data_IF_556305419720
#
_entry.id   IF_556305419720
#
_cell.length_a   1.000
_cell.length_b   1.000
_cell.length_c   1.000
_cell.angle_alpha   90.00
_cell.angle_beta   90.00
_cell.angle_gamma   90.00
#
_symmetry.space_group_name_H-M   'P 1'
#
loop_
_entity.id
_entity.type
_entity.pdbx_description
1 polymer ?
#
# COMPACT_ATOMS: atom_id res chain seq x y z
N UNK A 1 -32.53 -38.68 -48.01
CA UNK A 1 -31.89 -37.35 -47.71
C UNK A 1 -31.78 -37.66 -45.86
N UNK A 2 -30.21 -37.92 -45.44
CA UNK A 2 -29.99 -38.17 -44.43
C UNK A 2 -29.72 -36.61 -43.46
N UNK A 3 -30.68 -36.60 -42.59
CA UNK A 3 -30.65 -35.33 -42.13
C UNK A 3 -28.85 -35.53 -41.22
N UNK A 4 -27.92 -34.70 -41.37
CA UNK A 4 -27.01 -34.35 -40.12
C UNK A 4 -26.97 -33.57 -39.09
N UNK A 5 -27.34 -33.78 -38.14
CA UNK A 5 -27.48 -32.92 -36.56
C UNK A 5 -26.04 -32.29 -36.75
N UNK A 6 -25.73 -31.00 -36.33
CA UNK A 6 -24.26 -30.35 -36.22
C UNK A 6 -23.79 -30.87 -34.72
N UNK A 7 -22.72 -30.80 -34.94
CA UNK A 7 -22.01 -31.24 -33.29
C UNK A 7 -22.47 -30.36 -32.03
N UNK A 8 -22.38 -30.70 -30.96
CA UNK A 8 -22.83 -29.85 -29.99
C UNK A 8 -21.61 -28.78 -29.84
N UNK A 9 -21.67 -27.48 -29.64
CA UNK A 9 -20.76 -26.74 -29.38
C UNK A 9 -20.10 -26.60 -27.56
N UNK A 10 -18.95 -27.24 -27.66
CA UNK A 10 -18.52 -27.38 -26.36
C UNK A 10 -17.72 -26.08 -26.28
N UNK A 11 -17.55 -25.48 -25.91
CA UNK A 11 -16.91 -23.69 -25.97
C UNK A 11 -17.32 -23.26 -24.36
N UNK A 12 -17.34 -24.43 -23.52
CA UNK A 12 -17.47 -24.23 -22.40
C UNK A 12 -16.47 -23.71 -21.96
N UNK A 13 -15.09 -23.26 -21.96
CA UNK A 13 -13.95 -22.88 -20.89
C UNK A 13 -14.75 -22.65 -19.41
N UNK A 14 -14.02 -23.51 -18.48
CA UNK A 14 -14.55 -23.39 -17.10
C UNK A 14 -13.71 -22.25 -16.84
N UNK A 15 -14.61 -20.51 -16.89
CA UNK A 15 -13.90 -20.00 -15.64
C UNK A 15 -13.46 -20.41 -14.50
N UNK A 16 -12.30 -20.28 -14.31
CA UNK A 16 -11.21 -20.59 -12.98
C UNK A 16 -11.88 -19.20 -11.66
N UNK A 17 -12.80 -20.49 -10.92
CA UNK A 17 -13.74 -19.58 -9.97
C UNK A 17 -12.86 -20.31 -8.55
N UNK A 18 -11.64 -20.99 -8.69
CA UNK A 18 -11.49 -21.73 -7.28
C UNK A 18 -10.37 -21.07 -6.07
N UNK A 19 -9.33 -19.55 -6.94
CA UNK A 19 -8.61 -19.09 -6.29
C UNK A 19 -9.06 -17.78 -5.88
N UNK A 20 -8.96 -18.04 -4.41
CA UNK A 20 -9.37 -16.38 -3.89
C UNK A 20 -8.48 -15.47 -4.65
N UNK A 21 -9.56 -14.19 -4.74
CA UNK A 21 -8.87 -13.05 -5.38
C UNK A 21 -6.82 -12.06 -4.42
N UNK A 22 -6.59 -12.03 -5.37
CA UNK A 22 -5.25 -11.70 -4.97
C UNK A 22 -5.04 -10.62 -3.95
N UNK A 23 -3.97 -10.53 -3.01
CA UNK A 23 -3.71 -9.16 -1.96
C UNK A 23 -2.46 -8.87 -2.44
N UNK A 24 -2.01 -7.75 -3.10
CA UNK A 24 -1.34 -6.92 -2.91
C UNK A 24 -1.09 -5.72 -2.28
N UNK A 25 0.15 -6.27 -1.16
CA UNK A 25 0.48 -5.21 -0.62
C UNK A 25 1.77 -4.20 -0.92
N UNK A 26 1.83 -2.80 -0.83
CA UNK A 26 3.08 -1.93 -1.39
C UNK A 26 3.77 -1.53 0.04
N UNK A 27 5.54 -2.17 0.16
CA UNK A 27 5.93 -1.80 1.00
C UNK A 27 5.92 -0.23 1.36
N UNK A 28 6.17 0.24 2.56
CA UNK A 28 7.21 1.66 3.42
C UNK A 28 7.96 2.37 2.17
N UNK A 29 8.49 3.39 2.25
CA UNK A 29 9.60 3.98 1.81
C UNK A 29 10.63 3.46 2.32
N UNK A 30 11.76 2.97 1.47
CA UNK A 30 12.69 1.80 1.66
C UNK A 30 12.42 0.69 2.15
N UNK A 31 11.57 0.43 2.04
CA UNK A 31 11.28 -1.10 2.74
C UNK A 31 11.17 -1.83 1.39
N UNK A 32 10.77 -3.28 1.60
CA UNK A 32 10.92 -4.31 0.84
C UNK A 32 9.68 -5.43 1.06
N UNK A 33 9.92 -6.79 0.80
CA UNK A 33 9.37 -7.87 1.27
C UNK A 33 9.07 -8.14 2.56
N UNK A 34 10.57 -7.90 2.96
CA UNK A 34 10.78 -8.29 4.21
C UNK A 34 9.88 -7.74 5.48
N UNK A 35 9.40 -6.78 4.99
CA UNK A 35 8.27 -5.32 6.23
C UNK A 35 6.90 -6.22 6.29
N UNK A 36 6.87 -7.42 5.09
CA UNK A 36 5.86 -8.45 5.53
C UNK A 36 5.75 -9.92 5.66
N UNK A 37 6.78 -9.93 6.69
CA UNK A 37 6.81 -11.09 7.05
C UNK A 37 5.92 -11.96 7.99
N UNK A 38 5.53 -11.17 8.83
CA UNK A 38 4.06 -11.19 9.56
C UNK A 38 2.56 -11.21 8.77
N UNK A 39 2.66 -10.72 7.62
CA UNK A 39 1.53 -10.59 6.80
C UNK A 39 1.39 -11.85 5.79
N UNK A 40 2.66 -12.16 5.48
CA UNK A 40 2.94 -13.27 4.44
C UNK A 40 2.54 -14.67 5.29
N UNK A 41 2.58 -14.96 6.43
CA UNK A 41 2.56 -15.77 7.82
C UNK A 41 0.93 -16.37 7.72
N UNK A 42 0.12 -15.10 7.37
CA UNK A 42 -1.30 -14.95 7.44
C UNK A 42 -2.38 -15.18 6.26
N UNK A 43 -1.24 -14.61 5.16
CA UNK A 43 -1.65 -14.79 3.72
C UNK A 43 -0.76 -14.92 2.82
N UNK A 44 -0.46 -16.46 2.77
CA UNK A 44 0.75 -17.45 2.03
C UNK A 44 0.49 -16.44 0.67
N UNK A 45 -0.49 -16.51 0.11
CA UNK A 45 -0.47 -16.14 -1.28
C UNK A 45 -0.41 -14.43 -1.85
N UNK A 46 -0.15 -13.77 -0.25
CA UNK A 46 0.51 -12.44 -0.83
C UNK A 46 1.44 -12.02 -1.65
N UNK A 47 0.84 -11.06 -2.34
CA UNK A 47 1.79 -10.14 -3.54
C UNK A 47 2.41 -9.40 -2.72
N UNK A 48 4.09 -8.73 -2.41
CA UNK A 48 4.24 -8.13 -2.07
C UNK A 48 5.36 -7.35 -3.86
N UNK A 49 5.63 -6.24 -4.41
CA UNK A 49 5.74 -6.04 -5.63
C UNK A 49 7.12 -5.08 -4.97
N UNK A 50 8.27 -5.74 -6.02
CA UNK A 50 9.30 -4.73 -5.93
C UNK A 50 8.99 -3.37 -6.70
N UNK A 51 9.58 -2.21 -5.96
CA UNK A 51 9.61 -0.95 -6.60
C UNK A 51 10.01 -1.01 -7.88
N UNK A 52 9.68 -0.53 -9.00
CA UNK A 52 10.27 0.04 -10.09
C UNK A 52 10.87 1.45 -9.84
N UNK A 53 12.15 1.00 -10.82
CA UNK A 53 12.73 2.39 -10.73
C UNK A 53 11.84 4.20 -11.39
N UNK A 54 11.84 5.13 -10.44
CA UNK A 54 11.26 5.97 -11.25
C UNK A 54 12.09 6.87 -11.85
N UNK A 55 11.45 7.58 -13.57
CA UNK A 55 11.87 8.29 -14.13
C UNK A 55 12.58 9.64 -13.51
N UNK A 56 13.18 10.48 -14.31
CA UNK A 56 13.56 11.73 -14.03
C UNK A 56 12.35 12.64 -13.98
N UNK A 57 11.75 13.17 -12.29
CA UNK A 57 11.43 14.04 -12.23
C UNK A 57 9.98 13.63 -12.17
N UNK A 58 9.65 12.44 -12.13
CA UNK A 58 8.01 11.72 -12.27
C UNK A 58 7.58 11.64 -11.74
N UNK A 59 5.85 12.70 -11.74
CA UNK A 59 5.29 12.51 -10.52
C UNK A 59 4.61 11.34 -10.24
N UNK A 60 4.49 11.32 -8.95
CA UNK A 60 3.60 10.33 -7.98
C UNK A 60 2.32 9.28 -9.35
N UNK A 61 1.45 10.31 -9.51
CA UNK A 61 0.30 9.56 -10.94
C UNK A 61 1.01 9.06 -11.59
N UNK A 62 1.80 9.35 -12.24
CA UNK A 62 2.50 8.85 -13.44
C UNK A 62 2.89 7.58 -13.10
N UNK A 63 3.70 7.29 -11.89
CA UNK A 63 5.06 6.67 -11.77
C UNK A 63 3.85 5.38 -10.88
N UNK A 64 2.65 5.76 -10.73
CA UNK A 64 1.43 4.64 -10.20
C UNK A 64 1.16 4.28 -11.53
N UNK A 65 0.81 4.92 -12.38
CA UNK A 65 0.22 4.57 -13.68
C UNK A 65 0.94 3.53 -14.44
N UNK A 66 2.28 3.82 -14.83
CA UNK A 66 3.29 2.99 -14.91
C UNK A 66 3.34 1.71 -13.97
N UNK A 67 3.66 2.03 -13.03
CA UNK A 67 3.43 0.50 -11.97
C UNK A 67 2.41 -0.25 -12.32
N UNK A 68 1.18 0.25 -12.81
CA UNK A 68 -0.11 -0.38 -12.23
C UNK A 68 0.21 -2.13 -13.83
N UNK A 69 0.16 -0.76 -14.82
CA UNK A 69 0.47 -2.04 -15.94
C UNK A 69 1.26 -3.60 -15.35
N UNK A 70 3.05 -2.56 -14.62
CA UNK A 70 3.72 -4.21 -13.91
C UNK A 70 3.25 -5.28 -13.43
N UNK A 71 1.98 -5.02 -12.67
CA UNK A 71 1.90 -5.58 -11.59
C UNK A 71 0.37 -6.13 -11.99
N UNK A 72 -0.78 -5.27 -12.93
CA UNK A 72 -1.99 -5.86 -12.82
C UNK A 72 -2.44 -6.93 -13.13
N UNK A 73 -3.06 -8.00 -12.15
CA UNK A 73 -3.40 -9.52 -12.44
C UNK A 73 -3.98 -10.31 -13.28
N UNK A 74 -4.79 -9.11 -14.42
CA UNK A 74 -5.66 -9.66 -15.22
C UNK A 74 -7.04 -9.79 -14.65
N UNK A 75 -7.62 -9.87 -13.17
CA UNK A 75 -8.31 -10.67 -12.30
C UNK A 75 -8.50 -9.09 -11.01
N UNK A 76 -9.75 -9.21 -10.67
CA UNK A 76 -10.25 -8.45 -9.52
C UNK A 76 -9.64 -8.70 -8.19
N UNK A 77 -8.96 -7.48 -7.63
CA UNK A 77 -7.75 -8.21 -6.62
C UNK A 77 -7.90 -7.13 -5.49
N UNK A 78 -7.45 -7.20 -4.25
CA UNK A 78 -7.37 -6.72 -3.34
C UNK A 78 -5.99 -5.60 -3.32
N UNK A 79 -5.88 -4.67 -3.10
CA UNK A 79 -5.11 -3.60 -2.88
C UNK A 79 -4.85 -3.07 -1.27
N UNK A 80 -3.33 -2.75 -1.02
CA UNK A 80 -2.65 -2.15 -0.05
C UNK A 80 -1.58 -1.75 0.00
N UNK A 81 -0.67 -1.03 1.27
CA UNK A 81 -0.10 -0.42 1.70
C UNK A 81 0.12 0.06 2.62
N UNK A 82 1.30 0.20 3.22
CA UNK A 82 2.04 0.59 4.49
C UNK A 82 2.59 2.28 4.13
N UNK A 83 2.11 3.56 5.20
CA UNK A 83 2.82 4.26 4.96
C UNK A 83 2.85 5.04 3.26
N UNK A 84 4.44 5.47 2.21
CA UNK A 84 4.34 5.50 1.52
C UNK A 84 3.67 4.76 0.31
N UNK A 85 3.88 3.53 0.68
CA UNK A 85 3.16 2.28 -0.25
C UNK A 85 1.54 1.96 -0.32
N UNK A 86 1.12 2.77 0.86
CA UNK A 86 -0.55 2.85 1.14
C UNK A 86 -1.07 3.94 -0.41
N UNK A 87 -0.34 5.06 -0.06
CA UNK A 87 -0.70 6.48 -1.61
C UNK A 87 -0.24 5.74 -2.56
N UNK A 88 0.66 5.08 -2.96
CA UNK A 88 0.87 4.56 -4.37
C UNK A 88 0.08 3.22 -4.30
N UNK A 89 -0.36 2.71 -3.67
CA UNK A 89 -1.40 1.77 -4.08
C UNK A 89 -3.15 2.02 -3.58
N UNK A 90 -2.79 3.61 -3.33
CA UNK A 90 -4.04 4.00 -3.29
C UNK A 90 -4.57 5.05 -5.15
N UNK A 91 -3.36 4.96 -5.61
CA UNK A 91 -3.00 5.37 -6.91
C UNK A 91 -3.01 4.79 -8.33
N UNK A 92 -2.58 3.27 -7.94
CA UNK A 92 -2.76 2.00 -8.49
C UNK A 92 -4.31 1.25 -8.64
N UNK A 93 -4.80 1.24 -7.45
CA UNK A 93 -6.25 1.12 -7.51
C UNK A 93 -7.12 1.75 -8.46
N UNK A 94 -6.86 2.63 -8.39
CA UNK A 94 -7.89 3.98 -9.63
C UNK A 94 -7.58 3.63 -10.69
N UNK A 95 -6.92 2.44 -11.20
CA UNK A 95 -6.77 2.03 -12.38
C UNK A 95 -6.57 0.73 -12.68
N UNK A 96 -6.58 -0.26 -11.80
CA UNK A 96 -6.90 -1.94 -11.67
C UNK A 96 -7.97 -1.98 -11.12
N UNK A 97 -8.77 -3.25 -11.56
CA UNK A 97 -9.83 -3.88 -10.89
C UNK A 97 -8.98 -4.06 -9.60
N UNK A 98 -10.38 -3.56 -8.59
CA UNK A 98 -10.37 -4.03 -7.43
C UNK A 98 -11.44 -3.68 -6.31
N UNK A 99 -11.52 -4.46 -5.73
CA UNK A 99 -12.71 -4.93 -4.41
C UNK A 99 -12.28 -3.56 -3.24
N UNK A 100 -11.57 -3.20 -3.17
CA UNK A 100 -10.93 -2.46 -1.79
C UNK A 100 -9.58 -2.19 -1.84
N UNK A 101 -8.74 -0.76 -1.15
CA UNK A 101 -7.63 -0.71 -0.86
C UNK A 101 -7.41 -0.28 0.50
N UNK A 102 -6.50 -1.13 1.21
CA UNK A 102 -6.36 -1.15 2.30
C UNK A 102 -4.99 -0.27 2.45
N UNK A 103 -5.19 0.80 3.55
CA UNK A 103 -4.36 1.97 3.88
C UNK A 103 -3.98 1.54 5.26
N UNK A 104 -2.61 1.15 5.41
CA UNK A 104 -1.94 0.85 6.50
C UNK A 104 -1.03 2.02 7.31
N UNK A 105 -1.01 2.83 8.04
CA UNK A 105 -0.63 3.73 8.70
C UNK A 105 -0.41 5.17 7.53
N UNK A 106 -1.19 5.11 6.18
CA UNK A 106 -0.96 5.80 5.55
C UNK A 106 -1.98 6.89 5.52
N UNK A 107 -2.20 7.64 4.67
CA UNK A 107 -2.81 8.83 3.82
C UNK A 107 -3.80 8.62 2.80
N UNK A 108 -5.34 9.10 2.83
CA UNK A 108 -6.12 8.96 1.69
C UNK A 108 -5.88 10.26 0.62
N UNK A 109 -5.18 11.40 1.41
CA UNK A 109 -5.55 12.52 0.22
C UNK A 109 -4.00 13.83 1.14
N UNK A 110 -3.34 14.02 -0.01
CA UNK A 110 -2.25 15.46 0.10
C UNK A 110 -2.40 16.08 1.67
N UNK A 111 -4.00 16.85 2.02
CA UNK A 111 -4.21 17.38 2.86
C UNK A 111 -4.21 16.63 4.16
N UNK A 112 -4.02 15.38 4.14
CA UNK A 112 -4.10 14.65 5.52
C UNK A 112 -2.31 14.67 5.75
N UNK A 113 -1.31 14.83 4.86
CA UNK A 113 -0.24 15.18 5.35
C UNK A 113 0.39 16.41 5.74
N UNK A 114 1.10 16.14 6.90
CA UNK A 114 1.07 17.82 8.43
C UNK A 114 1.92 18.59 7.43
N UNK A 115 1.09 19.77 7.62
CA UNK A 115 1.85 20.58 7.01
C UNK A 115 3.32 21.27 7.49
N UNK A 116 3.73 20.82 8.61
CA UNK A 116 5.35 20.51 8.80
C UNK A 116 6.33 19.65 7.50
N UNK A 117 5.82 18.63 6.98
CA UNK A 117 6.34 17.69 6.36
C UNK A 117 5.78 18.51 4.81
N UNK A 118 4.85 19.57 4.57
CA UNK A 118 4.79 20.29 3.13
C UNK A 118 5.43 21.08 3.15
N UNK A 119 5.88 21.68 4.45
CA UNK A 119 6.41 22.93 4.03
C UNK A 119 8.21 22.49 3.99
N UNK A 120 8.49 21.13 3.96
CA UNK A 120 9.47 20.72 3.15
C UNK A 120 10.22 20.73 1.64
N UNK A 121 8.90 20.89 1.36
CA UNK A 121 8.77 20.86 -0.64
C UNK A 121 9.33 21.80 -1.45
N UNK A 122 10.37 23.10 -0.58
CA UNK A 122 10.64 23.57 -1.80
C UNK A 122 12.38 23.08 -1.68
N UNK A 123 12.75 22.63 0.00
CA UNK A 123 13.84 22.10 -0.24
C UNK A 123 14.46 20.66 -0.34
N UNK A 124 13.39 19.86 -0.80
CA UNK A 124 13.46 18.50 -1.33
C UNK A 124 14.56 17.87 -2.38
N UNK A 125 14.72 18.37 -3.26
CA UNK A 125 16.06 18.42 -4.17
C UNK A 125 17.06 19.07 -3.35
N UNK A 126 17.57 19.69 -2.15
CA UNK A 126 18.60 20.20 -1.53
C UNK A 126 18.84 19.04 -0.47
N UNK A 127 17.52 19.01 -0.46
CA UNK A 127 17.43 17.92 1.16
C UNK A 127 18.38 16.28 0.84
N UNK A 128 19.41 16.00 1.15
CA UNK A 128 20.15 14.87 1.98
C UNK A 128 18.88 14.33 2.82
N UNK A 129 18.34 13.42 2.48
CA UNK A 129 17.57 13.07 3.31
C UNK A 129 18.50 12.14 4.11
N UNK A 130 18.91 12.25 5.44
CA UNK A 130 19.66 12.10 6.12
C UNK A 130 19.22 10.47 6.69
N UNK A 131 19.82 9.56 6.17
CA UNK A 131 18.98 8.45 6.81
C UNK A 131 18.73 8.41 8.23
N UNK A 132 19.26 9.25 8.86
CA UNK A 132 18.58 9.28 10.16
C UNK A 132 17.39 10.48 10.79
N UNK A 133 16.86 11.05 9.47
CA UNK A 133 15.74 11.21 9.94
C UNK A 133 14.50 10.41 9.66
N UNK A 134 14.76 9.68 8.87
CA UNK A 134 13.79 8.31 9.28
C UNK A 134 13.83 7.53 10.02
N UNK A 135 15.11 7.29 10.73
CA UNK A 135 15.27 6.92 12.06
C UNK A 135 15.15 7.29 12.83
N UNK A 136 14.91 8.59 13.19
CA UNK A 136 14.56 9.46 14.65
C UNK A 136 12.38 9.85 14.31
N UNK A 137 12.29 9.35 12.73
CA UNK A 137 10.58 9.07 13.55
C UNK A 137 10.49 7.51 13.77
N UNK A 138 11.43 6.82 13.24
CA UNK A 138 11.26 5.31 13.64
C UNK A 138 11.73 5.23 15.35
N UNK A 139 12.42 6.33 15.81
CA UNK A 139 13.03 5.83 17.16
C UNK A 139 12.36 7.03 18.21
N UNK A 140 11.19 7.63 17.66
CA UNK A 140 10.54 8.69 18.72
C UNK A 140 9.34 7.58 19.10
N UNK A 141 9.22 6.52 19.02
CA UNK A 141 7.74 5.77 19.16
C UNK A 141 8.36 4.71 20.64
N UNK A 142 9.66 5.21 21.62
CA UNK A 142 9.72 4.36 22.46
C UNK A 142 11.25 3.58 22.59
N UNK A 143 11.16 3.86 24.05
CA UNK A 143 12.60 3.64 24.25
C UNK A 143 13.29 2.11 24.20
N UNK A 144 12.49 1.38 23.71
CA UNK A 144 13.10 -0.31 23.42
C UNK A 144 13.62 -0.22 22.22
N UNK A 145 14.01 -1.09 22.08
CA UNK A 145 14.98 -1.55 20.37
C UNK A 145 14.11 -2.84 20.38
N UNK A 146 13.16 -2.90 19.34
CA UNK A 146 12.56 -4.19 19.33
C UNK A 146 13.23 -4.82 17.99
N UNK A 147 13.30 -6.04 17.74
CA UNK A 147 14.04 -6.49 16.63
C UNK A 147 13.43 -6.27 15.07
N UNK A 148 12.18 -5.77 15.12
CA UNK A 148 11.62 -5.69 14.13
C UNK A 148 11.99 -4.52 13.28
N UNK A 149 12.09 -3.40 14.32
CA UNK A 149 12.17 -2.20 14.25
C UNK A 149 13.86 -1.67 13.57
N UNK A 150 14.61 -2.44 14.20
CA UNK A 150 16.24 -3.09 13.57
C UNK A 150 16.01 -3.24 11.92
N UNK A 151 15.06 -4.21 11.70
CA UNK A 151 15.09 -4.33 10.52
C UNK A 151 14.61 -4.16 9.34
N UNK A 152 13.64 -3.09 9.78
CA UNK A 152 12.98 -1.73 9.09
C UNK A 152 14.16 -0.64 9.30
N UNK A 153 14.53 -0.37 9.76
CA UNK A 153 15.82 0.68 9.76
C UNK A 153 16.62 0.37 8.75
N UNK A 154 17.52 -1.10 8.65
CA UNK A 154 17.95 -1.76 7.91
C UNK A 154 18.01 -1.61 6.74
N UNK A 155 16.47 -1.98 6.26
CA UNK A 155 16.24 -1.91 4.77
C UNK A 155 15.98 -0.61 4.38
N UNK A 156 15.48 0.47 5.04
CA UNK A 156 15.86 1.72 4.91
C UNK A 156 16.75 2.74 4.49
N UNK A 157 18.28 1.60 5.40
CA UNK A 157 19.91 1.86 5.07
C UNK A 157 19.84 1.21 4.14
N UNK A 158 19.44 0.28 3.45
CA UNK A 158 20.07 -0.41 2.30
C UNK A 158 19.61 -0.11 0.75
N UNK A 159 18.09 0.85 1.27
CA UNK A 159 17.64 1.33 0.23
C UNK A 159 18.26 2.60 -1.38
N UNK A 160 17.96 2.49 -2.37
CA UNK A 160 18.55 2.98 -3.45
C UNK A 160 18.17 4.57 -2.58
N UNK A 161 19.33 5.71 -2.60
CA UNK A 161 19.12 6.91 -2.63
C UNK A 161 18.50 7.84 -3.45
N UNK A 162 18.47 7.17 -4.64
CA UNK A 162 17.72 8.25 -5.43
C UNK A 162 16.55 7.78 -5.79
N UNK A 163 15.77 6.86 -5.45
CA UNK A 163 15.09 6.22 -5.21
C UNK A 163 13.75 7.22 -4.00
N UNK A 164 14.45 7.03 -2.39
CA UNK A 164 14.14 7.59 -1.51
C UNK A 164 14.19 9.13 -1.49
N UNK A 165 15.09 9.73 -2.45
CA UNK A 165 14.96 11.42 -2.87
C UNK A 165 13.45 11.48 -3.33
N UNK A 166 13.81 10.62 -4.50
CA UNK A 166 11.94 10.77 -5.14
C UNK A 166 10.92 10.62 -4.88
N UNK A 167 10.93 9.59 -3.84
CA UNK A 167 9.88 9.26 -3.31
C UNK A 167 9.08 10.33 -2.35
N UNK A 168 10.31 10.84 -1.50
CA UNK A 168 10.00 12.18 -0.31
C UNK A 168 9.65 13.15 -1.26
N UNK A 169 10.06 13.14 -1.90
CA UNK A 169 9.46 14.67 -3.24
C UNK A 169 8.06 14.14 -3.54
N UNK A 170 8.04 13.08 -4.22
CA UNK A 170 6.56 12.76 -5.24
C UNK A 170 5.46 12.30 -4.06
N UNK A 171 6.05 12.04 -2.36
CA UNK A 171 4.66 12.42 -1.48
C UNK A 171 4.41 13.92 -1.04
N UNK A 172 5.22 14.60 -0.85
CA UNK A 172 5.57 15.60 -0.46
C UNK A 172 4.34 16.71 -2.07
N UNK A 173 4.82 16.28 -2.90
CA UNK A 173 4.20 16.91 -4.28
C UNK A 173 2.75 16.40 -4.79
N UNK A 174 2.29 15.24 -4.28
CA UNK A 174 1.11 14.75 -4.29
C UNK A 174 -0.02 15.24 -3.94
N UNK A 175 -1.03 15.08 -5.31
CA UNK A 175 -2.45 15.79 -5.16
C UNK A 175 -3.03 14.33 -6.17
N UNK A 176 -4.06 13.38 -5.15
CA UNK A 176 -4.72 12.38 -5.75
C UNK A 176 -5.05 13.00 -7.25
N UNK A 177 -5.13 11.50 -8.16
CA UNK A 177 -5.90 11.45 -9.17
C UNK A 177 -7.06 11.41 -9.00
N UNK A 178 -8.43 11.74 -10.20
CA UNK A 178 -9.64 12.36 -9.72
C UNK A 178 -10.35 10.91 -9.58
N UNK A 179 -9.87 9.76 -10.17
CA UNK A 179 -10.53 8.28 -9.92
C UNK A 179 -10.03 7.87 -8.57
N UNK A 180 -8.96 8.48 -7.67
CA UNK A 180 -8.75 7.93 -6.14
C UNK A 180 -9.73 8.09 -5.49
N UNK A 181 -10.97 9.04 -5.80
CA UNK A 181 -12.42 9.38 -4.69
C UNK A 181 -13.48 8.32 -5.03
N UNK A 182 -13.13 7.38 -6.00
CA UNK A 182 -14.06 5.94 -6.31
C UNK A 182 -13.46 5.04 -5.97
N UNK A 183 -11.80 4.70 -5.38
CA UNK A 183 -11.71 3.55 -4.40
C UNK A 183 -12.60 3.41 -3.22
N UNK A 184 -12.91 2.43 -3.32
CA UNK A 184 -13.24 1.92 -1.90
C UNK A 184 -11.69 1.83 -0.76
N UNK A 185 -11.99 2.22 -0.11
CA UNK A 185 -11.24 2.54 1.49
C UNK A 185 -10.87 2.03 2.69
N UNK A 186 -10.36 1.23 3.22
CA UNK A 186 -10.17 0.76 4.29
C UNK A 186 -9.29 1.38 5.16
N UNK A 187 -8.97 1.47 5.78
CA UNK A 187 -8.11 2.42 6.53
C UNK A 187 -7.75 1.77 8.02
N UNK A 188 -6.38 1.33 8.92
CA UNK A 188 -5.66 0.89 9.99
C UNK A 188 -4.92 1.76 9.87
N UNK A 189 -4.63 2.50 11.41
CA UNK A 189 -3.87 3.52 11.39
C UNK A 189 -3.39 3.05 13.03
N UNK A 190 -2.26 3.92 13.45
CA UNK A 190 -1.84 3.61 14.64
C UNK A 190 -1.98 5.03 15.78
N UNK A 191 -2.50 5.01 16.93
CA UNK A 191 -2.73 5.86 17.77
C UNK A 191 -1.70 7.31 17.71
N UNK A 192 -0.48 6.47 18.02
CA UNK A 192 0.96 7.11 18.55
C UNK A 192 1.80 7.55 16.80
N UNK A 193 0.72 8.04 15.96
CA UNK A 193 1.79 8.04 14.41
C UNK A 193 2.51 9.45 14.51
N UNK A 194 3.50 9.83 14.69
CA UNK A 194 3.88 10.61 14.51
C UNK A 194 4.21 10.88 12.81
N UNK A 195 4.36 10.63 11.92
CA UNK A 195 4.43 10.67 10.42
C UNK A 195 3.29 11.35 9.95
N UNK A 196 2.17 10.77 10.28
CA UNK A 196 0.75 10.97 10.03
C UNK A 196 -0.21 11.19 11.41
N UNK A 197 0.30 12.19 11.86
CA UNK A 197 -1.17 12.03 13.22
C UNK A 197 -2.34 11.32 12.89
N UNK A 198 -2.99 10.53 13.76
CA UNK A 198 -4.12 10.08 13.41
C UNK A 198 -5.33 10.98 13.84
N UNK A 199 -4.99 12.16 14.61
CA UNK A 199 -5.92 13.26 13.99
C UNK A 199 -5.98 14.22 12.98
N UNK A 200 -5.20 13.50 11.94
CA UNK A 200 -4.95 14.39 10.84
C UNK A 200 -6.18 13.01 9.46
N UNK A 201 -6.52 11.41 9.94
CA UNK A 201 -7.07 10.96 9.11
C UNK A 201 -8.41 10.36 9.81
N UNK A 202 -9.16 9.65 8.80
CA UNK A 202 -10.35 9.55 9.34
C UNK A 202 -9.91 7.52 8.69
N UNK A 203 -9.60 7.01 9.80
CA UNK A 203 -9.22 5.45 10.51
C UNK A 203 -10.15 4.31 10.73
N UNK A 204 -10.99 3.58 10.08
CA UNK A 204 -11.95 2.43 10.45
C UNK A 204 -11.62 1.84 11.59
N UNK A 205 -10.05 1.49 11.67
CA UNK A 205 -9.48 1.06 12.79
C UNK A 205 -8.35 1.84 13.23
N UNK A 206 -8.39 2.18 14.75
CA UNK A 206 -7.32 2.96 15.39
C UNK A 206 -6.59 2.08 16.12
N UNK A 207 -5.43 1.65 16.17
CA UNK A 207 -4.87 1.13 17.32
C UNK A 207 -4.35 1.48 18.01
N UNK A 208 -4.67 1.47 19.94
CA UNK A 208 -3.88 2.02 21.10
C UNK A 208 -2.57 1.56 21.38
N UNK A 209 -2.11 2.72 21.13
CA UNK A 209 -0.14 3.02 21.39
C UNK A 209 0.54 2.40 20.23
N UNK A 210 -0.09 2.07 18.92
CA UNK A 210 0.60 1.75 17.92
C UNK A 210 1.24 3.18 17.73
N UNK A 211 2.88 2.75 17.03
CA UNK A 211 2.56 4.32 15.79
C UNK A 211 2.59 4.06 14.48
N UNK A 212 4.18 4.29 14.12
CA UNK A 212 3.84 4.67 12.56
C UNK A 212 3.71 3.20 11.90
N UNK A 213 4.87 2.53 12.62
CA UNK A 213 5.06 0.71 11.96
C UNK A 213 3.85 -0.10 12.82
N UNK A 214 2.95 0.40 12.44
CA UNK A 214 1.97 -0.29 12.93
C UNK A 214 1.67 -1.99 12.50
N UNK A 215 1.83 -1.87 11.27
CA UNK A 215 2.07 -3.48 10.40
C UNK A 215 2.94 -4.27 11.12
N UNK A 216 3.93 -3.60 11.49
CA UNK A 216 5.15 -4.63 12.22
C UNK A 216 4.94 -4.83 13.85
N UNK A 217 4.59 -3.60 14.37
CA UNK A 217 4.61 -3.55 15.67
C UNK A 217 3.24 -4.20 16.38
N UNK A 218 1.98 -4.37 15.41
CA UNK A 218 0.72 -4.73 16.27
C UNK A 218 0.34 -5.85 14.53
N UNK A 219 1.03 -6.42 14.12
CA UNK A 219 0.63 -7.12 12.99
C UNK A 219 -0.19 -8.17 13.50
N UNK A 220 -0.86 -8.60 14.25
CA UNK A 220 -2.09 -9.26 14.74
C UNK A 220 -3.38 -8.71 14.39
N UNK A 221 -3.63 -7.82 15.02
CA UNK A 221 -4.50 -6.64 14.55
C UNK A 221 -4.64 -6.01 13.07
N UNK A 222 -3.57 -5.97 12.70
CA UNK A 222 -3.25 -5.29 10.81
C UNK A 222 -4.38 -6.50 10.72
N UNK A 223 -3.33 -8.24 10.45
CA UNK A 223 -4.15 -9.39 10.07
C UNK A 223 -5.36 -9.52 10.07
N UNK A 224 -6.12 -9.47 11.26
CA UNK A 224 -7.15 -9.21 11.46
C UNK A 224 -8.10 -8.96 10.72
N UNK A 225 -7.44 -7.14 10.00
CA UNK A 225 -8.28 -6.04 9.85
C UNK A 225 -8.13 -6.54 8.47
N UNK A 226 -7.39 -7.04 7.92
CA UNK A 226 -7.22 -7.07 6.15
C UNK A 226 -8.33 -8.35 5.98
N UNK A 227 -8.39 -9.31 7.04
CA UNK A 227 -8.97 -10.53 7.10
C UNK A 227 -10.35 -10.19 6.87
N UNK A 228 -11.12 -9.23 7.77
CA UNK A 228 -12.36 -9.18 8.17
C UNK A 228 -13.05 -8.17 6.68
N UNK A 229 -12.43 -7.37 6.88
CA UNK A 229 -12.28 -6.46 5.38
C UNK A 229 -12.72 -7.53 4.22
N UNK A 230 -11.43 -8.18 3.79
CA UNK A 230 -11.49 -8.78 2.67
C UNK A 230 -13.13 -9.93 2.50
N UNK A 231 -13.23 -10.64 3.93
CA UNK A 231 -14.14 -11.46 4.30
C UNK A 231 -15.49 -10.81 3.90
N UNK A 232 -15.93 -9.73 4.21
CA UNK A 232 -16.90 -8.58 4.24
C UNK A 232 -17.39 -8.41 2.80
N UNK A 233 -15.77 -7.77 1.93
CA UNK A 233 -15.73 -7.11 0.92
C UNK A 233 -16.48 -8.44 -0.04
N UNK A 234 -16.44 -9.95 0.18
CA UNK A 234 -16.73 -11.00 -0.92
C UNK A 234 -18.20 -11.30 -0.34
N UNK A 235 -18.44 -11.47 1.27
CA UNK A 235 -19.83 -11.54 1.33
C UNK A 235 -20.62 -10.84 0.90
N UNK A 236 -20.45 -9.52 0.88
CA UNK A 236 -21.92 -8.28 0.09
C UNK A 236 -21.96 -8.17 -1.10
N UNK A 237 -20.73 -9.35 -1.64
CA UNK A 237 -20.35 -9.13 -3.36
C UNK A 237 -20.14 -7.91 -3.76
N UNK A 238 -19.51 -7.39 -3.05
CA UNK A 238 -18.99 -5.98 -3.88
C UNK A 238 -18.84 -6.32 -5.06
N UNK A 239 -18.73 -5.52 -6.08
CA UNK A 239 -18.68 -5.44 -7.42
C UNK A 239 -16.76 -5.10 -7.53
N UNK A 240 -15.92 -5.58 -7.88
CA UNK A 240 -14.71 -4.97 -8.30
C UNK A 240 -15.40 -3.41 -9.30
N UNK A 241 -14.20 -2.25 -8.62
CA UNK A 241 -13.94 -1.39 -9.11
C UNK A 241 -13.28 -0.67 -9.97
#
# INVERSE_FOLDING_TARGET
MEHTSPPPDDSHVPAHRDSAPPLILFPGLGGDSRLFSTQRAAFPDLIVPSWIEPEWDEPLVDYAARFAKTIDPGVPCFLGGVSFGGVVALEVASRLLNYECYLIGSVRSHLHIPRRLRALRPVTDLIFIPKWIGSAALFSAGRWMHPLRCGALRQLHEADLRFLRWAAKAILTWIPSAGVEQVRVAQIHGERDLIFPARNVTADLTVLGAGHLVSLTHSLQVNQFLRDRMENALAQGWPPM
#
